data_IF_068389475369
#
_entry.id   IF_068389475369
#
_cell.length_a   1.000
_cell.length_b   1.000
_cell.length_c   1.000
_cell.angle_alpha   90.00
_cell.angle_beta   90.00
_cell.angle_gamma   90.00
#
_symmetry.space_group_name_H-M   'P 1'
#
loop_
_entity.id
_entity.type
_entity.pdbx_description
1 polymer ?
#
# COMPACT_ATOMS: atom_id res chain seq x y z
N UNK A 1 -20.04 -13.04 16.85
CA UNK A 1 -20.45 -14.71 17.33
C UNK A 1 -19.76 -15.17 17.93
N UNK A 2 -19.93 -15.73 18.72
CA UNK A 2 -19.56 -16.50 19.98
C UNK A 2 -18.17 -17.89 19.28
N UNK A 3 -19.07 -18.53 18.53
CA UNK A 3 -18.74 -19.38 17.32
C UNK A 3 -17.01 -19.07 16.82
N UNK A 4 -16.81 -17.96 16.22
CA UNK A 4 -16.04 -17.59 15.75
C UNK A 4 -14.40 -18.01 16.37
N UNK A 5 -14.57 -17.40 17.77
CA UNK A 5 -14.04 -17.38 18.75
C UNK A 5 -13.32 -19.21 19.14
N UNK A 6 -14.50 -19.79 19.06
CA UNK A 6 -14.50 -21.51 19.12
C UNK A 6 -13.20 -22.29 17.95
N UNK A 7 -13.36 -21.38 16.87
CA UNK A 7 -13.22 -22.23 16.02
C UNK A 7 -11.41 -21.48 15.74
N UNK A 8 -11.26 -20.57 16.40
CA UNK A 8 -9.79 -19.78 15.88
C UNK A 8 -8.66 -20.87 16.94
N UNK A 9 -7.71 -21.16 16.30
CA UNK A 9 -6.12 -21.94 16.35
C UNK A 9 -5.66 -21.18 17.17
N UNK A 10 -5.43 -21.80 18.21
CA UNK A 10 -4.37 -20.75 19.40
C UNK A 10 -3.07 -19.96 18.83
N UNK A 11 -3.28 -18.92 19.50
CA UNK A 11 -2.06 -18.19 19.06
C UNK A 11 -0.29 -19.11 18.80
N UNK A 12 -0.32 -19.07 18.02
CA UNK A 12 1.18 -19.36 17.79
C UNK A 12 2.23 -18.83 18.31
N UNK A 13 2.16 -17.34 18.96
CA UNK A 13 3.04 -16.06 19.60
C UNK A 13 2.54 -16.39 20.93
N UNK A 14 3.91 -16.86 21.66
CA UNK A 14 3.38 -16.49 23.31
C UNK A 14 3.84 -15.21 23.61
N UNK A 15 4.18 -14.26 23.39
CA UNK A 15 4.34 -12.95 23.50
C UNK A 15 3.86 -12.29 22.20
N UNK A 16 2.55 -11.12 22.24
CA UNK A 16 1.79 -10.73 21.16
C UNK A 16 1.50 -9.27 21.89
N UNK A 17 2.30 -8.38 22.87
CA UNK A 17 2.41 -7.29 23.53
C UNK A 17 2.87 -6.41 22.34
N UNK A 18 3.16 -6.19 21.41
CA UNK A 18 3.72 -5.67 20.28
C UNK A 18 2.20 -5.26 19.32
N UNK A 19 0.85 -6.08 19.49
CA UNK A 19 -0.03 -5.62 18.66
C UNK A 19 -0.58 -4.76 19.43
N UNK A 20 -1.00 -3.15 19.49
CA UNK A 20 -1.59 -2.38 19.68
C UNK A 20 -2.24 -1.69 18.44
N UNK A 21 -3.28 -0.98 19.21
CA UNK A 21 -4.04 0.08 18.51
C UNK A 21 -3.49 1.07 18.08
N UNK A 22 -4.06 1.61 17.02
CA UNK A 22 -2.57 2.99 16.01
C UNK A 22 -3.75 3.73 16.00
N UNK A 23 -3.85 4.89 15.86
CA UNK A 23 -4.43 5.95 15.17
C UNK A 23 -3.38 6.87 13.92
N UNK A 24 -3.86 6.48 13.07
CA UNK A 24 -3.20 6.57 11.86
C UNK A 24 -4.17 8.10 11.01
N UNK A 25 -3.16 8.92 9.94
CA UNK A 25 -3.88 9.63 9.12
C UNK A 25 -3.27 9.10 7.42
N UNK A 26 -4.01 8.95 6.83
CA UNK A 26 -3.52 9.08 5.58
C UNK A 26 -3.58 9.51 4.14
N UNK A 27 -2.50 9.76 3.34
CA UNK A 27 -2.23 10.27 2.15
C UNK A 27 -3.31 9.12 0.69
N UNK A 28 -4.56 9.31 0.87
CA UNK A 28 -5.48 8.59 0.03
C UNK A 28 -7.02 9.36 -0.03
N UNK A 29 -7.22 10.11 1.04
CA UNK A 29 -8.48 10.74 0.45
C UNK A 29 -8.33 12.65 -0.17
N UNK A 30 -7.64 12.36 -0.56
CA UNK A 30 -7.01 13.49 -1.71
C UNK A 30 -7.49 13.32 -2.95
N UNK A 31 -7.01 12.35 -3.21
CA UNK A 31 -7.23 11.11 -4.52
C UNK A 31 -8.42 11.00 -4.84
N UNK A 32 -9.21 10.59 -3.54
CA UNK A 32 -10.62 10.45 -3.51
C UNK A 32 -11.36 11.54 -4.28
N UNK A 33 -11.36 12.87 -3.65
CA UNK A 33 -11.80 13.88 -3.97
C UNK A 33 -11.16 14.84 -5.46
N UNK A 34 -10.44 14.02 -5.90
CA UNK A 34 -9.71 14.77 -7.02
C UNK A 34 -9.03 15.94 -6.87
N UNK A 35 -8.38 15.44 -5.85
CA UNK A 35 -7.46 17.08 -5.43
C UNK A 35 -5.82 16.45 -6.11
N UNK A 36 -5.60 15.17 -5.84
CA UNK A 36 -4.23 14.28 -5.99
C UNK A 36 -5.15 13.39 -6.81
N UNK A 37 -3.99 12.40 -7.60
CA UNK A 37 -4.05 11.19 -7.97
C UNK A 37 -3.10 10.00 -7.42
N UNK A 38 -3.14 8.55 -7.81
CA UNK A 38 -2.45 7.69 -6.94
C UNK A 38 -1.48 7.63 -8.62
N UNK A 39 -1.81 8.10 -9.42
CA UNK A 39 -0.94 7.70 -10.17
C UNK A 39 0.14 8.64 -10.74
N UNK A 40 1.19 8.37 -10.74
CA UNK A 40 2.88 8.93 -11.10
C UNK A 40 2.61 10.07 -12.38
N UNK A 41 2.27 9.28 -13.30
CA UNK A 41 1.83 9.95 -14.93
C UNK A 41 0.73 9.82 -15.36
N UNK A 42 0.52 10.70 -16.94
CA UNK A 42 -0.63 10.64 -17.80
C UNK A 42 -0.31 10.08 -18.47
N UNK A 43 0.84 10.06 -19.01
CA UNK A 43 1.31 9.15 -20.19
C UNK A 43 1.28 8.13 -20.95
N UNK A 44 1.19 6.99 -19.64
CA UNK A 44 0.83 5.79 -19.74
C UNK A 44 -0.32 4.83 -20.10
N UNK A 45 -0.61 4.47 -20.95
CA UNK A 45 -2.48 3.96 -21.18
C UNK A 45 -2.11 2.52 -20.73
N UNK A 46 -0.57 1.84 -20.55
CA UNK A 46 -0.79 0.83 -20.20
C UNK A 46 0.93 0.19 -19.45
N UNK A 47 0.24 -0.56 -18.69
CA UNK A 47 1.96 -0.77 -17.57
C UNK A 47 2.12 -2.06 -17.57
N UNK A 48 3.32 -2.98 -17.71
CA UNK A 48 3.71 -3.42 -17.85
C UNK A 48 5.06 -3.90 -16.99
N UNK A 49 4.75 -4.88 -15.60
CA UNK A 49 5.14 -4.54 -14.60
C UNK A 49 7.17 -5.27 -14.52
N UNK A 50 7.77 -4.68 -14.10
CA UNK A 50 9.45 -5.09 -14.49
C UNK A 50 9.81 -4.56 -15.97
N UNK A 51 9.32 -4.11 -16.43
CA UNK A 51 9.56 -3.50 -18.23
C UNK A 51 9.61 -2.18 -18.27
N UNK A 52 8.10 -1.34 -17.64
CA UNK A 52 7.63 -0.20 -17.94
C UNK A 52 8.60 0.90 -16.97
N UNK A 53 9.32 1.59 -17.84
CA UNK A 53 10.52 2.23 -16.93
C UNK A 53 10.09 3.74 -16.88
N UNK A 54 9.64 4.18 -15.58
CA UNK A 54 9.30 5.22 -15.09
C UNK A 54 10.31 6.46 -14.95
N UNK A 55 11.48 6.41 -15.20
CA UNK A 55 12.21 7.53 -15.44
C UNK A 55 11.77 8.06 -16.90
N UNK A 56 11.12 7.77 -17.69
CA UNK A 56 11.33 8.24 -19.32
C UNK A 56 10.16 8.68 -19.28
N UNK A 57 9.42 8.66 -18.31
CA UNK A 57 7.74 9.76 -18.10
C UNK A 57 7.93 10.76 -17.46
N UNK A 58 7.10 11.79 -17.83
CA UNK A 58 7.02 12.93 -16.85
C UNK A 58 5.90 12.91 -16.23
N UNK A 59 6.20 13.04 -14.62
CA UNK A 59 5.55 13.45 -13.67
C UNK A 59 4.03 14.18 -13.90
N UNK A 60 2.97 13.61 -13.40
CA UNK A 60 1.77 14.37 -13.92
C UNK A 60 1.52 15.80 -12.71
N UNK A 61 2.16 15.88 -12.04
CA UNK A 61 2.51 16.85 -11.08
C UNK A 61 0.95 17.27 -10.23
N UNK A 62 0.34 15.92 -10.18
CA UNK A 62 -0.64 16.08 -9.24
C UNK A 62 -0.71 14.55 -8.16
N UNK A 63 0.52 13.70 -8.45
CA UNK A 63 0.70 12.66 -7.47
C UNK A 63 0.62 12.66 -5.97
N UNK A 64 -0.25 11.95 -5.53
CA UNK A 64 -0.28 12.41 -3.65
C UNK A 64 0.67 11.51 -3.05
N UNK A 65 1.59 10.81 -3.32
CA UNK A 65 2.62 10.17 -2.84
C UNK A 65 3.63 10.76 -2.87
N UNK A 66 4.06 11.50 -2.86
CA UNK A 66 5.17 12.74 -3.59
C UNK A 66 5.96 12.80 -2.15
N UNK A 67 7.36 12.64 -1.86
CA UNK A 67 7.86 12.92 -1.07
C UNK A 67 7.75 14.15 0.29
N UNK A 68 7.25 15.20 -0.40
CA UNK A 68 6.89 16.88 -0.02
C UNK A 68 5.62 16.31 0.45
N UNK A 69 4.56 15.75 0.28
CA UNK A 69 3.25 15.90 0.42
C UNK A 69 3.32 14.71 1.64
N UNK A 70 4.10 13.94 1.50
CA UNK A 70 4.30 12.69 2.69
C UNK A 70 4.75 13.53 3.96
N UNK A 71 5.72 14.08 3.93
CA UNK A 71 6.45 14.73 5.04
C UNK A 71 5.27 15.93 5.85
N UNK A 72 4.48 16.39 4.79
CA UNK A 72 3.51 17.18 5.32
C UNK A 72 2.59 16.23 6.69
N UNK A 73 2.04 15.24 5.85
CA UNK A 73 1.74 14.18 6.78
C UNK A 73 2.16 13.68 7.48
N UNK A 74 3.44 13.38 7.34
CA UNK A 74 4.34 13.12 8.72
C UNK A 74 4.28 14.23 9.95
N UNK A 75 4.63 15.36 9.78
CA UNK A 75 4.54 16.75 10.54
C UNK A 75 3.28 16.64 11.36
N UNK A 76 2.29 16.57 10.79
CA UNK A 76 0.50 16.78 11.01
C UNK A 76 0.45 15.46 12.11
N UNK A 77 0.66 14.38 11.76
CA UNK A 77 0.74 13.10 12.45
C UNK A 77 1.29 13.36 13.97
N UNK A 78 2.77 13.86 13.57
CA UNK A 78 3.53 14.00 15.36
C UNK A 78 2.63 15.37 15.77
N UNK A 79 2.76 16.09 15.25
CA UNK A 79 1.50 17.30 16.15
C UNK A 79 0.87 16.97 16.54
N UNK A 80 0.17 15.91 15.99
CA UNK A 80 -1.56 15.82 16.40
C UNK A 80 -1.57 14.89 17.30
N UNK A 81 -0.64 13.91 17.82
CA UNK A 81 -0.54 12.75 18.02
C UNK A 81 -1.19 11.36 17.65
N UNK A 82 -0.64 11.30 16.27
CA UNK A 82 -1.15 10.19 15.50
C UNK A 82 0.14 9.21 15.30
N UNK A 83 0.24 8.13 15.61
CA UNK A 83 1.00 6.91 15.27
C UNK A 83 1.72 6.79 14.01
N UNK A 84 0.85 7.01 12.91
CA UNK A 84 1.40 5.90 11.64
C UNK A 84 0.49 7.55 10.21
N UNK A 85 1.52 7.05 9.50
CA UNK A 85 0.46 7.91 7.89
C UNK A 85 0.39 6.20 6.83
N UNK A 86 -0.42 6.58 6.46
CA UNK A 86 -0.67 5.85 5.60
C UNK A 86 -0.16 6.46 4.20
N UNK A 87 -0.10 5.62 3.49
CA UNK A 87 0.54 6.65 1.96
C UNK A 87 -0.22 4.97 1.22
N UNK A 88 -0.90 5.65 0.27
CA UNK A 88 -1.66 5.08 -1.16
C UNK A 88 -0.70 5.58 -2.25
N UNK A 89 -0.80 4.95 -3.17
CA UNK A 89 -0.30 5.03 -4.35
C UNK A 89 1.65 5.78 -4.59
N UNK A 90 2.15 4.72 -3.34
CA UNK A 90 3.59 4.72 -3.21
C UNK A 90 4.56 4.24 -4.22
N UNK A 91 3.51 3.18 -5.21
CA UNK A 91 4.42 2.07 -5.51
C UNK A 91 3.71 1.98 -7.23
N UNK A 92 4.63 1.80 -8.23
CA UNK A 92 4.35 1.48 -9.62
C UNK A 92 3.08 0.43 -9.38
N UNK A 93 2.33 0.91 -10.79
CA UNK A 93 0.88 0.62 -11.03
C UNK A 93 -0.04 1.23 -11.26
N UNK A 94 -0.42 2.56 -10.54
CA UNK A 94 -1.42 3.06 -10.66
C UNK A 94 -2.18 3.39 -11.65
N UNK A 95 -1.24 4.05 -12.69
CA UNK A 95 -1.87 4.28 -13.87
C UNK A 95 -3.21 3.55 -14.76
N UNK A 96 -2.58 1.77 -14.43
CA UNK A 96 -3.95 1.29 -15.08
C UNK A 96 -4.66 -0.03 -14.34
N UNK A 97 -5.26 0.97 -13.07
CA UNK A 97 -5.85 -0.30 -11.98
C UNK A 97 -6.69 -0.95 -12.22
N UNK A 98 -7.72 0.52 -12.27
CA UNK A 98 -9.15 0.63 -12.16
C UNK A 98 -10.08 0.40 -13.32
N UNK A 99 -10.72 -1.17 -13.21
CA UNK A 99 -11.71 -1.70 -14.12
C UNK A 99 -10.40 -2.39 -15.29
N UNK A 100 -9.27 -2.42 -14.90
CA UNK A 100 -8.69 -2.98 -16.15
C UNK A 100 -8.86 -3.91 -16.86
N UNK A 101 -9.29 -5.03 -15.56
CA UNK A 101 -9.13 -6.61 -15.57
C UNK A 101 -7.99 -7.14 -16.01
N UNK A 102 -6.84 -6.46 -15.61
CA UNK A 102 -5.56 -7.29 -15.41
C UNK A 102 -4.92 -7.92 -14.41
N UNK A 103 -4.98 -9.25 -14.36
CA UNK A 103 -3.89 -9.50 -13.31
C UNK A 103 -2.85 -9.13 -12.68
N UNK A 104 -2.02 -8.35 -13.57
CA UNK A 104 -0.72 -8.05 -12.92
C UNK A 104 -0.49 -6.48 -12.93
N UNK A 105 -1.10 -5.97 -11.79
CA UNK A 105 -1.10 -4.33 -12.14
C UNK A 105 -0.89 -3.65 -11.16
N UNK A 106 0.42 -4.13 -9.66
CA UNK A 106 0.90 -3.68 -8.88
C UNK A 106 1.80 -4.65 -8.39
N UNK A 107 3.14 -3.56 -8.67
CA UNK A 107 4.46 -3.93 -8.15
C UNK A 107 4.72 -3.60 -6.44
N UNK A 108 4.69 -4.41 -5.92
CA UNK A 108 4.69 -4.25 -4.30
C UNK A 108 6.22 -4.03 -3.39
N UNK A 109 6.97 -3.69 -4.21
CA UNK A 109 8.62 -3.75 -3.98
C UNK A 109 9.37 -2.23 -4.74
N UNK A 110 8.75 -1.86 -5.63
CA UNK A 110 9.33 -0.88 -6.42
C UNK A 110 8.04 0.47 -6.02
N UNK A 111 8.73 1.63 -5.24
CA UNK A 111 8.64 3.06 -5.44
C UNK A 111 8.70 3.43 -6.85
N UNK A 112 7.46 4.68 -6.60
CA UNK A 112 7.34 5.96 -7.69
C UNK A 112 8.73 6.57 -7.51
N UNK A 113 9.44 7.22 -8.67
CA UNK A 113 10.66 8.06 -8.33
C UNK A 113 10.74 9.46 -7.56
N UNK A 114 9.57 9.68 -7.43
CA UNK A 114 8.96 10.95 -6.24
C UNK A 114 8.76 10.38 -5.04
N UNK A 115 8.84 9.23 -4.41
CA UNK A 115 8.25 8.51 -3.09
C UNK A 115 10.19 7.90 -3.05
N UNK A 116 10.87 8.48 -1.91
CA UNK A 116 11.89 8.13 -1.49
C UNK A 116 11.47 6.94 0.29
N UNK A 117 11.30 6.35 -0.26
CA UNK A 117 10.95 4.81 1.40
C UNK A 117 11.51 5.27 2.36
N UNK A 118 12.82 5.15 2.07
CA UNK A 118 14.37 5.38 2.90
C UNK A 118 14.23 6.96 3.60
N UNK A 119 13.99 7.97 2.56
CA UNK A 119 14.43 8.79 3.34
C UNK A 119 13.15 9.80 4.00
N UNK A 120 11.59 8.69 3.83
CA UNK A 120 10.47 8.95 4.64
C UNK A 120 10.31 8.49 5.65
N UNK A 121 10.91 7.15 5.84
CA UNK A 121 10.79 6.15 6.77
C UNK A 121 11.23 7.15 8.31
N UNK A 122 13.21 7.35 7.83
CA UNK A 122 13.81 7.76 8.17
C UNK A 122 13.72 9.23 9.21
N UNK A 123 12.54 9.77 8.16
CA UNK A 123 11.67 11.27 8.72
C UNK A 123 10.97 11.17 9.77
N UNK A 124 9.97 9.88 9.61
CA UNK A 124 9.26 9.45 10.30
C UNK A 124 9.46 8.78 11.79
N UNK A 125 10.36 8.39 11.61
CA UNK A 125 11.16 7.85 12.79
C UNK A 125 11.59 8.70 13.51
N UNK A 126 12.12 9.68 13.13
CA UNK A 126 12.73 10.91 14.01
C UNK A 126 11.79 11.69 14.62
N UNK A 127 10.61 11.43 13.54
CA UNK A 127 9.57 12.66 14.50
C UNK A 127 8.62 11.61 15.00
N UNK A 128 9.19 10.56 15.87
CA UNK A 128 8.39 9.69 16.59
C UNK A 128 7.07 9.11 16.23
N UNK A 129 7.22 9.12 14.45
CA UNK A 129 5.68 8.88 13.73
C UNK A 129 6.39 7.50 13.34
N UNK A 130 5.55 6.52 12.60
CA UNK A 130 5.67 5.54 11.86
C UNK A 130 5.23 5.44 10.58
N UNK A 131 5.67 5.22 9.29
CA UNK A 131 4.85 5.25 8.26
C UNK A 131 4.12 3.28 8.36
N UNK A 132 2.78 3.46 7.75
CA UNK A 132 2.11 2.36 7.65
C UNK A 132 1.92 1.80 5.87
N UNK A 133 2.42 0.40 5.55
CA UNK A 133 2.15 -0.09 4.34
C UNK A 133 0.52 -0.13 3.63
N UNK A 134 0.76 0.03 2.18
CA UNK A 134 -0.26 0.11 1.32
C UNK A 134 -0.07 -1.20 0.90
N UNK A 135 -0.98 -1.95 0.50
CA UNK A 135 -1.54 -2.89 -0.73
C UNK A 135 -2.40 -3.29 -1.12
N UNK A 136 -2.57 -2.49 -2.24
CA UNK A 136 -3.67 -2.42 -3.27
C UNK A 136 -3.65 -3.92 -4.30
N UNK A 137 -4.59 -4.64 -3.80
CA UNK A 137 -3.75 -6.00 -4.62
C UNK A 137 -4.85 -6.27 -5.65
N UNK A 138 -5.69 -4.99 -6.18
CA UNK A 138 -6.27 -5.14 -7.37
C UNK A 138 -7.08 -6.71 -7.43
N UNK A 139 -7.81 -7.20 -6.21
CA UNK A 139 -8.32 -8.64 -6.56
C UNK A 139 -7.16 -9.97 -7.03
N UNK A 140 -6.45 -9.60 -7.72
CA UNK A 140 -5.23 -10.43 -7.84
C UNK A 140 -4.28 -10.99 -6.81
N UNK A 141 -4.94 -12.29 -6.32
CA UNK A 141 -4.12 -12.88 -5.52
C UNK A 141 -2.76 -13.56 -5.97
N UNK A 142 -3.07 -13.59 -7.59
CA UNK A 142 -1.62 -14.52 -7.93
C UNK A 142 -0.72 -13.60 -7.58
N UNK A 143 -1.10 -12.36 -8.23
CA UNK A 143 0.16 -11.38 -8.38
C UNK A 143 0.49 -10.69 -7.02
N UNK A 144 -0.27 -10.95 -6.23
CA UNK A 144 -0.04 -10.34 -4.72
C UNK A 144 1.03 -11.67 -3.72
N UNK A 145 0.78 -12.69 -3.98
CA UNK A 145 1.53 -14.50 -3.34
C UNK A 145 2.68 -14.31 -4.04
N UNK A 146 3.17 -13.73 -5.32
CA UNK A 146 4.09 -13.88 -5.79
C UNK A 146 5.04 -12.75 -5.52
N UNK A 147 4.85 -11.63 -4.88
CA UNK A 147 5.40 -10.50 -4.22
C UNK A 147 5.58 -10.54 -2.69
N UNK A 148 4.58 -11.19 -1.49
CA UNK A 148 4.66 -11.43 -0.57
C UNK A 148 5.55 -11.20 0.08
N UNK A 149 6.63 -12.43 0.26
CA UNK A 149 7.86 -12.69 0.60
C UNK A 149 8.66 -11.09 0.64
N UNK A 150 8.97 -10.55 -1.01
CA UNK A 150 9.72 -9.66 -0.95
C UNK A 150 9.11 -7.90 -0.13
N UNK A 151 7.85 -8.05 -0.38
CA UNK A 151 7.13 -6.93 0.14
C UNK A 151 7.23 -6.92 1.77
N UNK A 152 7.16 -8.01 2.35
CA UNK A 152 7.41 -8.39 3.75
C UNK A 152 8.91 -7.97 4.15
N UNK A 153 9.96 -8.09 2.99
CA UNK A 153 11.09 -8.27 3.76
C UNK A 153 11.39 -6.55 3.71
N UNK A 154 10.69 -5.69 2.18
CA UNK A 154 10.53 -4.42 1.97
C UNK A 154 10.40 -3.69 3.22
N UNK A 155 9.17 -4.11 3.95
CA UNK A 155 8.40 -3.54 5.16
C UNK A 155 9.81 -4.05 6.14
N UNK A 156 10.12 -4.84 6.69
CA UNK A 156 11.44 -4.80 7.28
C UNK A 156 12.25 -4.03 7.80
N UNK A 157 13.12 -3.92 6.51
CA UNK A 157 13.88 -3.43 6.18
C UNK A 157 13.81 -1.91 6.46
N UNK A 158 12.58 -1.39 6.18
CA UNK A 158 11.96 0.18 6.62
C UNK A 158 11.54 0.29 7.74
N UNK A 159 11.21 -0.86 8.31
CA UNK A 159 10.76 -0.66 9.95
C UNK A 159 9.17 -0.11 9.73
N UNK A 160 8.83 -0.80 8.72
CA UNK A 160 7.52 -0.81 8.52
C UNK A 160 6.50 -1.84 9.69
N UNK A 161 5.80 -1.71 10.20
CA UNK A 161 5.12 -2.82 11.55
C UNK A 161 3.53 -3.16 11.19
N UNK A 162 3.26 -2.56 10.11
CA UNK A 162 2.26 -2.19 9.93
C UNK A 162 1.35 -2.37 8.68
N UNK A 163 0.34 -2.90 7.95
CA UNK A 163 0.17 -2.67 7.01
C UNK A 163 -1.53 -2.43 6.44
N UNK A 164 -2.40 -1.71 5.36
CA UNK A 164 -3.67 -1.73 5.20
C UNK A 164 -3.37 -2.64 4.08
N UNK A 165 -3.87 -3.60 3.56
CA UNK A 165 -4.29 -4.47 2.45
C UNK A 165 -5.87 -4.55 2.19
N UNK A 166 -5.86 -4.61 0.65
CA UNK A 166 -6.83 -4.68 0.30
C UNK A 166 -7.78 -5.07 -1.26
N UNK A 167 -8.66 -4.50 -1.89
CA UNK A 167 -8.28 -4.55 -2.91
C UNK A 167 -9.80 -3.91 -3.27
N UNK A 168 -9.67 -2.82 -4.66
CA UNK A 168 -10.79 -2.42 -5.07
C UNK A 168 -10.88 -2.78 -6.81
N UNK A 169 -12.47 -3.34 -7.08
CA UNK A 169 -12.27 -3.97 -8.72
C UNK A 169 -13.05 -5.15 -8.27
N UNK A 170 -12.88 -5.65 -9.97
CA UNK A 170 -13.72 -7.35 -9.76
C UNK A 170 -12.86 -8.02 -9.23
N UNK A 171 -12.52 -9.60 -8.93
CA UNK A 171 -12.20 -10.46 -8.06
C UNK A 171 -11.34 -11.12 -9.56
N UNK A 172 -10.13 -10.77 -9.49
CA UNK A 172 -9.31 -11.99 -10.55
C UNK A 172 -8.80 -13.10 -9.97
N UNK A 173 -8.75 -14.22 -10.82
CA UNK A 173 -9.05 -14.43 -12.26
C UNK A 173 -10.83 -14.68 -12.29
N UNK A 174 -10.91 -13.93 -13.63
CA UNK A 174 -12.58 -13.54 -13.61
C UNK A 174 -13.81 -15.38 -13.62
N UNK A 175 -14.49 -14.92 -12.61
CA UNK A 175 -15.32 -16.63 -12.25
C UNK A 175 -14.97 -16.65 -10.28
N UNK A 176 -13.89 -15.77 -10.43
CA UNK A 176 -13.75 -16.65 -8.67
C UNK A 176 -14.59 -15.44 -8.05
N UNK A 177 -14.99 -16.00 -6.47
CA UNK A 177 -15.72 -15.37 -5.92
C UNK A 177 -14.88 -14.94 -4.15
N UNK A 178 -15.56 -13.66 -3.72
CA UNK A 178 -15.44 -12.97 -2.65
C UNK A 178 -15.09 -14.15 -1.55
N UNK A 179 -15.99 -15.10 -1.51
CA UNK A 179 -16.07 -16.51 -0.67
C UNK A 179 -15.14 -17.49 -0.96
N UNK A 180 -14.09 -17.22 -2.46
CA UNK A 180 -13.77 -18.57 -2.63
C UNK A 180 -12.24 -18.69 -1.48
N UNK A 181 -11.72 -19.91 -1.77
CA UNK A 181 -10.46 -20.16 -0.61
C UNK A 181 -9.38 -19.56 -1.05
N UNK A 182 -9.24 -19.18 -2.36
CA UNK A 182 -7.86 -18.58 -2.91
C UNK A 182 -8.21 -16.89 -2.77
N UNK A 183 -9.38 -16.63 -2.02
CA UNK A 183 -9.45 -15.01 -1.46
C UNK A 183 -9.33 -14.70 -0.55
N UNK A 184 -9.49 -16.15 0.42
CA UNK A 184 -9.96 -15.90 2.24
C UNK A 184 -8.59 -15.92 2.50
N UNK A 185 -7.81 -16.99 1.73
CA UNK A 185 -6.25 -17.10 2.57
C UNK A 185 -5.54 -16.39 2.12
#
# INVERSE_FOLDING_TARGET
SRLILNLNEPCAYEDVSWIKPVKYVGVWWEMITGKSSWSYTDELAHVELGVTDYSKVTPNGKHGATNENVRRYIDFAAEHGFDQVLVEGWNEGWEEWVGSGKEYVFDFVTPYPDFDIKALNDYAHKKGVKLMMHHETSSSVRNYERHLDQALDLMDKYGYNSIKSGYVGDILPVGEHHYSQSMIN
#
